data_IF_960062451747
#
_entry.id   IF_960062451747
#
_cell.length_a   1.000
_cell.length_b   1.000
_cell.length_c   1.000
_cell.angle_alpha   90.00
_cell.angle_beta   90.00
_cell.angle_gamma   90.00
#
_symmetry.space_group_name_H-M   'P 1'
#
loop_
_entity.id
_entity.type
_entity.pdbx_description
1 polymer ?
#
# COMPACT_ATOMS: atom_id res chain seq x y z
N UNK A 1 8.37 -10.10 -10.83
CA UNK A 1 7.00 -9.07 -11.46
C UNK A 1 7.22 -9.20 -12.98
N UNK A 2 5.79 -9.41 -13.20
CA UNK A 2 5.59 -10.21 -15.10
C UNK A 2 6.31 -9.37 -16.26
N UNK A 3 7.36 -9.88 -17.49
CA UNK A 3 7.14 -9.19 -17.90
C UNK A 3 6.57 -7.83 -19.10
N UNK A 4 5.65 -8.88 -19.37
CA UNK A 4 4.36 -7.99 -20.57
C UNK A 4 3.74 -7.66 -20.05
N UNK A 5 3.57 -6.23 -19.42
CA UNK A 5 2.01 -6.06 -18.90
C UNK A 5 2.00 -4.18 -20.12
N UNK A 6 0.98 -4.61 -19.96
CA UNK A 6 0.06 -3.03 -20.47
C UNK A 6 0.29 -1.97 -19.78
N UNK A 7 0.47 -0.94 -20.02
CA UNK A 7 0.92 0.58 -19.06
C UNK A 7 -0.23 0.71 -18.28
N UNK A 8 -1.38 0.79 -18.50
CA UNK A 8 -2.85 0.48 -17.70
C UNK A 8 -2.59 -0.15 -16.70
N UNK A 9 -2.56 -1.68 -16.56
CA UNK A 9 -1.58 -2.26 -15.58
C UNK A 9 -0.82 -1.86 -14.78
N UNK A 10 0.87 -1.61 -15.16
CA UNK A 10 1.66 -1.46 -14.58
C UNK A 10 1.40 -0.03 -13.73
N UNK A 11 0.51 0.87 -14.16
CA UNK A 11 0.28 1.95 -13.21
C UNK A 11 -0.77 1.26 -11.99
N UNK A 12 -1.72 0.25 -12.30
CA UNK A 12 -2.58 0.14 -11.11
C UNK A 12 -1.57 -1.00 -9.88
N UNK A 13 -0.40 -1.73 -10.40
CA UNK A 13 0.58 -1.91 -9.77
C UNK A 13 1.26 -1.09 -8.53
N UNK A 14 1.73 -0.39 -9.28
CA UNK A 14 2.66 1.23 -9.23
C UNK A 14 1.58 1.65 -7.86
N UNK A 15 0.63 2.22 -8.07
CA UNK A 15 -0.11 2.57 -7.50
C UNK A 15 -0.50 1.59 -6.24
N UNK A 16 -1.02 0.76 -6.46
CA UNK A 16 -0.93 -0.60 -5.33
C UNK A 16 0.30 -0.67 -4.52
N UNK A 17 1.50 -0.57 -4.63
CA UNK A 17 2.65 -0.87 -4.29
C UNK A 17 2.86 0.39 -3.22
N UNK A 18 2.60 1.99 -4.04
CA UNK A 18 3.03 2.89 -3.11
C UNK A 18 1.44 3.60 -1.63
N UNK A 19 1.15 2.49 -1.94
CA UNK A 19 -0.33 2.48 -0.86
C UNK A 19 0.05 1.45 0.32
N UNK A 20 1.12 0.60 0.09
CA UNK A 20 1.68 -0.58 1.07
C UNK A 20 2.55 0.32 1.62
N UNK A 21 2.67 1.26 2.65
CA UNK A 21 3.38 1.93 3.69
C UNK A 21 2.27 2.40 4.49
N UNK A 22 2.99 2.02 6.06
CA UNK A 22 2.34 2.50 7.06
C UNK A 22 2.20 3.94 7.25
N UNK A 23 1.59 4.50 8.28
CA UNK A 23 1.55 6.22 8.38
C UNK A 23 2.74 5.98 8.80
N UNK A 24 3.58 7.56 9.00
CA UNK A 24 4.77 7.73 9.35
C UNK A 24 4.77 8.42 10.81
N UNK A 25 5.94 8.75 11.12
CA UNK A 25 5.67 8.49 12.65
C UNK A 25 5.55 10.00 13.10
N UNK A 26 5.49 10.86 12.38
CA UNK A 26 4.79 12.52 12.74
C UNK A 26 3.57 12.27 12.79
N UNK A 27 2.68 11.56 12.35
CA UNK A 27 1.28 10.86 12.02
C UNK A 27 1.14 10.71 13.65
N UNK A 28 1.90 9.79 14.39
CA UNK A 28 2.03 8.67 15.32
C UNK A 28 1.80 9.66 16.63
N UNK A 29 2.93 10.37 16.70
CA UNK A 29 3.03 11.87 17.43
C UNK A 29 2.10 12.79 17.53
N UNK A 30 1.35 13.44 16.39
CA UNK A 30 0.19 14.30 16.08
C UNK A 30 -1.54 13.49 16.55
N UNK A 31 -1.30 12.70 16.57
CA UNK A 31 -2.87 11.74 16.54
C UNK A 31 -2.67 11.11 18.04
N UNK A 32 -1.80 10.89 19.17
CA UNK A 32 -1.17 10.48 19.71
C UNK A 32 -1.61 8.73 19.35
N UNK A 33 -1.25 8.45 18.72
CA UNK A 33 -1.44 7.14 17.94
C UNK A 33 -2.51 6.08 17.72
N UNK A 34 -3.37 7.44 17.57
CA UNK A 34 -5.29 6.83 17.31
C UNK A 34 -4.93 6.48 15.75
N UNK A 35 -3.98 7.07 14.83
CA UNK A 35 -4.22 6.50 13.45
C UNK A 35 -2.53 5.86 13.22
N UNK A 36 -2.63 4.62 13.24
CA UNK A 36 -1.72 3.85 13.06
C UNK A 36 -1.35 2.79 11.53
N UNK A 37 -1.92 2.52 10.87
CA UNK A 37 -2.47 1.90 10.12
C UNK A 37 -3.65 2.11 9.25
N UNK A 38 -3.57 1.55 7.96
CA UNK A 38 -4.39 1.09 7.40
C UNK A 38 -5.30 0.04 6.75
N UNK A 39 -6.30 0.07 6.34
CA UNK A 39 -7.05 -1.27 5.97
C UNK A 39 -5.69 -1.52 4.32
N UNK A 40 -5.73 -0.80 3.37
CA UNK A 40 -4.84 -0.59 2.27
C UNK A 40 -3.11 -0.50 2.69
N UNK A 41 -2.81 -0.91 3.79
CA UNK A 41 -1.16 -0.62 3.98
C UNK A 41 -1.20 -1.95 4.74
N UNK A 42 -2.09 -2.96 5.18
CA UNK A 42 -2.04 -3.98 5.91
C UNK A 42 -1.68 -5.64 4.80
N UNK A 43 -1.88 -4.67 3.91
CA UNK A 43 -2.16 -6.02 2.15
C UNK A 43 -0.66 -6.48 2.38
N UNK A 44 -0.93 -8.14 2.15
CA UNK A 44 0.12 -9.04 1.88
C UNK A 44 0.49 -9.83 0.61
N UNK A 45 1.09 -9.53 -0.20
CA UNK A 45 1.15 -9.90 -1.65
C UNK A 45 0.85 -11.91 -1.63
N UNK A 46 1.14 -12.19 -0.49
CA UNK A 46 0.69 -13.81 -0.35
C UNK A 46 -0.95 -14.13 0.50
N UNK A 47 -1.49 -13.19 1.16
CA UNK A 47 -3.17 -13.15 1.71
C UNK A 47 -4.00 -12.37 0.76
N UNK A 48 -3.73 -11.37 0.24
CA UNK A 48 -4.69 -10.46 -0.23
C UNK A 48 -4.20 -10.67 -2.30
N UNK A 49 -4.67 -11.02 -2.98
CA UNK A 49 -4.78 -10.43 -4.48
C UNK A 49 -4.70 -9.19 -4.58
N UNK A 50 -4.52 -8.02 -5.83
CA UNK A 50 -4.65 -6.82 -5.65
C UNK A 50 -5.87 -6.55 -7.04
N UNK A 51 -5.81 -7.86 -7.78
CA UNK A 51 -6.75 -7.86 -8.89
C UNK A 51 -7.47 -9.39 -8.39
#
# INVERSE_FOLDING_TARGET
MSSNKAFSFKKRLVKGNRRRKRAPVWVFAKTNRKVRDSPKSNRSWRRDKLL
#
